data_IF_275139032421
#
_entry.id   IF_275139032421
#
_cell.length_a   1.000
_cell.length_b   1.000
_cell.length_c   1.000
_cell.angle_alpha   90.00
_cell.angle_beta   90.00
_cell.angle_gamma   90.00
#
_symmetry.space_group_name_H-M   'P 1'
#
loop_
_entity.id
_entity.type
_entity.pdbx_description
1 polymer ?
#
# COMPACT_ATOMS: atom_id res chain seq x y z
N UNK A 1 15.14 5.14 -36.04
CA UNK A 1 13.76 5.45 -35.23
C UNK A 1 13.68 5.72 -33.31
N UNK A 2 13.16 6.19 -32.82
CA UNK A 2 13.11 5.98 -31.18
C UNK A 2 11.84 6.09 -30.71
N UNK A 3 11.02 5.05 -30.00
CA UNK A 3 10.06 4.55 -29.34
C UNK A 3 9.56 5.77 -28.57
N UNK A 4 8.49 6.31 -28.71
CA UNK A 4 7.38 7.31 -28.32
C UNK A 4 6.15 6.77 -27.55
N UNK A 5 6.22 6.72 -26.07
CA UNK A 5 4.89 6.26 -25.45
C UNK A 5 4.14 7.61 -25.81
N UNK A 6 3.22 7.66 -26.26
CA UNK A 6 1.75 8.57 -26.17
C UNK A 6 1.21 9.37 -24.77
N UNK A 7 1.84 7.99 -23.94
CA UNK A 7 0.76 8.33 -22.40
C UNK A 7 1.56 8.70 -21.47
N UNK A 8 3.04 8.74 -21.69
CA UNK A 8 3.94 8.69 -20.35
C UNK A 8 3.94 10.01 -19.31
N UNK A 9 3.21 10.71 -19.97
CA UNK A 9 2.81 12.11 -19.00
C UNK A 9 1.51 11.11 -17.78
N UNK A 10 0.58 10.84 -18.28
CA UNK A 10 -0.41 9.75 -17.58
C UNK A 10 -0.10 8.62 -16.83
N UNK A 11 1.17 8.07 -17.42
CA UNK A 11 1.66 6.96 -16.31
C UNK A 11 2.62 7.70 -15.16
N UNK A 12 3.45 8.77 -15.58
CA UNK A 12 4.18 9.55 -14.22
C UNK A 12 3.34 10.29 -13.79
N UNK A 13 1.98 10.82 -14.01
CA UNK A 13 0.68 11.25 -13.11
C UNK A 13 0.29 10.54 -11.88
N UNK A 14 -0.01 9.00 -12.75
CA UNK A 14 -0.48 7.78 -11.73
C UNK A 14 0.45 6.84 -11.21
N UNK A 15 1.77 6.99 -11.69
CA UNK A 15 3.29 6.72 -10.43
C UNK A 15 3.30 8.03 -9.26
N UNK A 16 2.76 9.58 -9.70
CA UNK A 16 3.05 9.87 -7.85
C UNK A 16 1.30 9.81 -7.22
N UNK A 17 0.55 9.20 -7.96
CA UNK A 17 -0.71 8.69 -7.38
C UNK A 17 -0.87 7.58 -6.30
N UNK A 18 -0.19 6.75 -7.05
CA UNK A 18 0.38 5.57 -6.32
C UNK A 18 1.17 5.83 -5.06
N UNK A 19 2.50 6.31 -5.01
CA UNK A 19 3.29 6.69 -4.09
C UNK A 19 2.55 7.72 -2.63
N UNK A 20 1.73 8.81 -3.10
CA UNK A 20 0.71 9.57 -2.28
C UNK A 20 0.04 8.79 -2.06
N UNK A 21 -0.86 8.06 -2.65
CA UNK A 21 -1.91 6.55 -1.16
C UNK A 21 -1.21 5.47 -0.56
N UNK A 22 0.22 5.41 -1.43
CA UNK A 22 1.10 4.28 -0.24
C UNK A 22 1.61 5.56 0.80
N UNK A 23 1.92 6.57 1.11
CA UNK A 23 1.81 7.47 1.95
C UNK A 23 0.97 7.72 3.27
N UNK A 24 -0.06 7.84 2.62
CA UNK A 24 -1.50 7.66 3.15
C UNK A 24 -1.72 6.73 3.62
N UNK A 25 -1.77 5.42 3.39
CA UNK A 25 -2.02 4.33 3.72
C UNK A 25 -1.11 4.19 4.79
N UNK A 26 -0.34 3.95 4.80
CA UNK A 26 1.25 4.11 5.98
C UNK A 26 1.40 4.89 6.87
N UNK A 27 0.54 6.35 6.98
CA UNK A 27 0.42 7.29 8.07
C UNK A 27 -0.86 6.53 8.62
N UNK A 28 -1.77 6.05 7.87
CA UNK A 28 -3.03 5.41 8.80
C UNK A 28 -2.52 4.19 9.15
N UNK A 29 -1.84 2.92 9.18
CA UNK A 29 -1.16 1.82 9.70
C UNK A 29 -0.58 2.44 11.12
N UNK A 30 0.26 3.17 10.64
CA UNK A 30 0.97 3.74 11.76
C UNK A 30 -0.05 4.56 13.29
N UNK A 31 -1.28 5.12 12.98
CA UNK A 31 -2.18 5.23 13.47
C UNK A 31 -2.70 4.14 14.14
N UNK A 32 -3.19 3.68 13.54
CA UNK A 32 -4.21 2.08 14.06
C UNK A 32 -2.61 1.47 14.81
N UNK A 33 -1.49 0.95 15.05
CA UNK A 33 -0.23 0.70 15.49
C UNK A 33 -0.35 1.39 17.15
N UNK A 34 -0.77 2.54 17.19
CA UNK A 34 -0.42 3.64 18.18
C UNK A 34 -1.76 3.57 18.85
N UNK A 35 -2.64 3.07 18.18
CA UNK A 35 -4.16 2.65 18.83
C UNK A 35 -4.26 1.12 19.18
N UNK A 36 -3.83 0.62 19.03
CA UNK A 36 -3.32 -1.15 19.36
C UNK A 36 -2.43 -1.12 20.54
N UNK A 37 -1.36 -0.15 20.95
CA UNK A 37 -0.68 -0.03 21.90
C UNK A 37 -1.20 0.35 22.75
N UNK A 38 -2.04 1.42 22.74
CA UNK A 38 -2.99 1.90 24.11
C UNK A 38 -4.12 1.31 24.60
N UNK A 39 -4.72 0.25 23.38
CA UNK A 39 -5.52 -0.83 23.88
C UNK A 39 -4.18 -1.88 24.90
N UNK A 40 -3.53 -2.61 24.38
CA UNK A 40 -2.77 -3.53 24.89
C UNK A 40 -2.32 -2.77 26.37
N UNK A 41 -2.08 -1.43 26.35
CA UNK A 41 -1.29 -0.81 27.90
C UNK A 41 -2.79 -1.15 28.78
N UNK A 42 -3.67 0.00 28.28
CA UNK A 42 -4.89 -0.20 29.66
C UNK A 42 -5.46 -2.11 29.67
N UNK A 43 -5.04 -2.72 29.33
CA UNK A 43 -5.79 -4.06 29.06
C UNK A 43 -4.79 -5.03 29.99
N UNK A 44 -3.25 -4.45 30.01
CA UNK A 44 -2.37 -4.56 31.03
C UNK A 44 -2.36 -4.20 32.15
N UNK A 45 -2.98 -2.86 32.24
CA UNK A 45 -3.05 -2.02 33.19
C UNK A 45 -4.36 -2.80 34.39
N UNK A 46 -5.06 -3.00 33.29
CA UNK A 46 -6.42 -3.53 34.02
C UNK A 46 -6.08 -4.81 34.81
N UNK A 47 -4.97 -5.92 34.15
CA UNK A 47 -4.67 -6.82 34.93
C UNK A 47 -4.03 -7.21 35.87
N UNK A 48 -3.49 -6.16 35.47
CA UNK A 48 -1.96 -5.97 37.05
C UNK A 48 -3.04 -5.27 38.36
N UNK A 49 -3.90 -4.16 38.10
CA UNK A 49 -4.93 -3.44 39.23
C UNK A 49 -5.68 -4.34 39.91
N UNK A 50 -6.23 -6.05 38.84
CA UNK A 50 -6.65 -7.05 39.42
C UNK A 50 -5.73 -8.00 40.18
N UNK A 51 -4.68 -8.50 39.85
CA UNK A 51 -3.69 -9.10 39.92
C UNK A 51 -3.78 -8.44 41.79
N UNK A 52 -3.35 -7.32 41.95
CA UNK A 52 -2.67 -6.62 43.13
C UNK A 52 -4.26 -6.58 43.84
N UNK A 53 -5.82 -6.61 43.50
CA UNK A 53 -6.62 -6.16 44.63
C UNK A 53 -6.59 -8.15 45.15
N UNK A 54 -6.79 -8.83 44.01
CA UNK A 54 -6.41 -10.24 44.65
C UNK A 54 -5.43 -10.42 45.87
N UNK A 55 -4.55 -9.93 45.60
CA UNK A 55 -3.31 -10.14 46.62
C UNK A 55 -3.68 -9.62 47.84
N UNK A 56 -4.05 -8.49 47.80
CA UNK A 56 -4.59 -7.37 49.08
C UNK A 56 -5.79 -8.00 49.40
N UNK A 57 -6.51 -8.29 49.46
CA UNK A 57 -8.02 -8.85 49.76
C UNK A 57 -7.29 -10.49 50.05
N UNK A 58 -6.88 -11.10 49.80
CA UNK A 58 -6.23 -12.82 50.27
C UNK A 58 -5.51 -12.22 51.52
N UNK A 59 -4.75 -11.32 51.97
CA UNK A 59 -3.65 -10.49 52.91
C UNK A 59 -4.76 -10.49 53.97
N UNK A 60 -5.96 -10.24 54.13
CA UNK A 60 -7.29 -8.73 54.75
C UNK A 60 -5.97 -7.56 54.88
N UNK A 61 -5.61 -6.97 54.00
CA UNK A 61 -5.20 -5.39 54.01
C UNK A 61 -6.66 -4.49 53.76
N UNK A 62 -7.41 -4.81 53.36
CA UNK A 62 -8.53 -3.81 52.64
C UNK A 62 -9.60 -3.55 53.69
N UNK A 63 -9.76 -2.20 53.60
CA UNK A 63 -11.26 -2.03 54.28
C UNK A 63 -12.38 -2.02 53.45
N UNK A 64 -13.50 -2.16 53.65
CA UNK A 64 -14.64 -1.94 52.69
C UNK A 64 -14.94 -0.85 51.73
N UNK A 65 -14.15 0.01 52.37
CA UNK A 65 -14.22 1.36 51.79
C UNK A 65 -13.36 1.85 50.10
N UNK A 66 -11.87 0.91 50.51
CA UNK A 66 -11.07 0.91 49.86
C UNK A 66 -11.56 -0.24 48.20
N UNK A 67 -12.37 -1.15 49.06
CA UNK A 67 -12.74 -2.09 47.93
C UNK A 67 -13.87 -1.48 47.41
N UNK A 68 -14.71 -0.66 47.74
CA UNK A 68 -15.06 0.27 46.87
C UNK A 68 -15.11 1.40 45.67
N UNK A 69 -13.62 2.23 46.39
CA UNK A 69 -12.88 2.99 45.96
C UNK A 69 -12.49 2.19 44.45
N UNK A 70 -11.18 0.85 44.86
CA UNK A 70 -11.28 0.20 43.51
C UNK A 70 -11.72 -0.65 42.53
N UNK A 71 -13.06 -0.77 42.98
CA UNK A 71 -14.22 -1.24 42.40
C UNK A 71 -14.51 -0.06 41.36
N UNK A 72 -14.54 1.29 41.83
CA UNK A 72 -15.01 2.77 41.08
C UNK A 72 -13.73 2.57 40.26
N UNK A 73 -12.50 2.49 40.41
CA UNK A 73 -11.60 2.60 39.76
C UNK A 73 -11.65 1.64 38.37
N UNK A 74 -11.72 0.91 38.67
CA UNK A 74 -11.80 -0.98 37.67
C UNK A 74 -12.97 -0.18 36.66
N UNK A 75 -14.09 0.09 37.07
CA UNK A 75 -15.22 0.55 36.43
C UNK A 75 -14.23 1.41 35.55
N UNK A 76 -13.91 2.71 35.87
CA UNK A 76 -13.51 3.78 35.36
C UNK A 76 -12.61 3.32 33.83
N UNK A 77 -11.55 2.68 34.14
CA UNK A 77 -10.21 1.91 33.40
C UNK A 77 -11.45 0.91 32.47
N UNK A 78 -12.00 0.49 32.81
CA UNK A 78 -13.25 -0.38 31.82
C UNK A 78 -13.51 0.70 31.05
N UNK A 79 -14.29 1.39 30.98
CA UNK A 79 -14.59 2.52 30.42
C UNK A 79 -13.73 2.93 29.64
N UNK A 80 -12.61 3.16 30.02
CA UNK A 80 -11.46 3.75 29.02
C UNK A 80 -10.93 2.78 28.02
N UNK A 81 -10.99 1.48 28.54
CA UNK A 81 -11.06 0.29 27.31
C UNK A 81 -11.87 0.40 25.74
N UNK A 82 -13.05 0.31 26.57
CA UNK A 82 -14.16 0.43 25.42
C UNK A 82 -13.82 1.49 24.52
N UNK A 83 -13.78 2.92 25.41
CA UNK A 83 -13.49 4.03 24.29
C UNK A 83 -12.42 3.63 23.21
N UNK A 84 -10.70 3.08 24.16
CA UNK A 84 -10.28 2.86 23.30
C UNK A 84 -9.72 1.92 21.98
N UNK A 85 -10.97 0.98 22.37
CA UNK A 85 -11.84 0.06 21.70
C UNK A 85 -12.15 0.39 20.39
N UNK A 86 -13.39 1.36 20.61
CA UNK A 86 -13.51 2.04 19.26
C UNK A 86 -13.07 2.66 18.28
N UNK A 87 -11.90 3.60 19.64
CA UNK A 87 -11.03 4.37 18.71
C UNK A 87 -10.05 3.08 17.09
N UNK A 88 -9.49 2.27 18.17
CA UNK A 88 -8.64 0.59 17.41
C UNK A 88 -9.79 0.31 16.46
N UNK A 89 -11.11 0.46 16.72
CA UNK A 89 -12.14 -0.03 14.96
C UNK A 89 -11.85 1.39 14.23
N UNK A 90 -12.03 1.93 14.56
CA UNK A 90 -12.02 3.10 13.42
C UNK A 90 -10.89 3.30 12.92
N UNK A 91 -9.50 3.33 13.41
CA UNK A 91 -8.49 3.23 12.90
C UNK A 91 -8.38 1.96 12.07
N UNK A 92 -8.47 0.96 12.84
CA UNK A 92 -9.10 -0.37 11.00
C UNK A 92 -9.08 -0.07 10.43
N UNK A 93 -10.86 0.55 10.75
CA UNK A 93 -11.69 0.62 9.29
C UNK A 93 -10.85 1.54 8.21
N UNK A 94 -10.18 2.90 9.23
CA UNK A 94 -9.72 3.85 8.06
C UNK A 94 -8.16 3.34 7.26
N UNK A 95 -7.47 2.25 8.23
CA UNK A 95 -6.62 1.57 7.36
C UNK A 95 -6.57 0.72 6.26
N UNK A 96 -7.80 0.21 6.24
CA UNK A 96 -8.56 -0.82 5.45
C UNK A 96 -8.83 -0.20 4.18
N UNK A 97 -9.94 0.88 4.17
CA UNK A 97 -10.09 1.81 2.89
C UNK A 97 -9.10 2.96 2.04
N UNK A 98 -7.71 3.00 3.44
CA UNK A 98 -6.49 3.50 2.40
C UNK A 98 -5.67 2.65 1.66
N UNK A 99 -5.90 1.19 2.19
CA UNK A 99 -5.66 0.09 1.91
C UNK A 99 -5.96 0.01 0.22
N UNK A 100 -7.68 0.08 0.20
CA UNK A 100 -7.75 -0.35 -0.94
C UNK A 100 -7.90 0.50 -1.89
N UNK A 101 -7.62 2.33 -1.54
CA UNK A 101 -7.04 3.30 -2.43
C UNK A 101 -5.74 3.18 -2.69
N UNK A 102 -5.19 2.66 -2.16
CA UNK A 102 -3.26 1.78 -2.82
C UNK A 102 -3.47 0.94 -4.10
N UNK A 103 -4.34 0.04 -3.58
CA UNK A 103 -4.61 -1.21 -4.17
C UNK A 103 -4.64 -0.24 -5.75
N UNK A 104 -5.80 0.15 -5.57
CA UNK A 104 -6.64 0.62 -7.01
C UNK A 104 -5.23 1.45 -7.48
N UNK A 105 -4.69 2.80 -7.09
CA UNK A 105 -4.03 3.54 -7.26
C UNK A 105 -2.74 2.97 -8.12
N UNK A 106 -2.22 1.67 -7.78
CA UNK A 106 -1.13 0.56 -7.85
C UNK A 106 -1.32 -0.50 -9.12
N UNK A 107 -2.79 -0.71 -9.23
CA UNK A 107 -3.52 -1.49 -10.03
C UNK A 107 -3.43 -0.50 -11.65
N UNK A 108 -3.90 0.95 -11.29
CA UNK A 108 -3.95 1.71 -12.61
C UNK A 108 -2.57 2.23 -13.24
N UNK A 109 -1.64 2.41 -12.66
CA UNK A 109 -0.47 2.03 -12.98
C UNK A 109 0.15 1.04 -13.42
N UNK A 110 0.23 -0.02 -13.11
CA UNK A 110 0.36 -0.98 -13.80
C UNK A 110 0.18 -1.34 -15.13
N UNK A 111 -1.54 -0.83 -15.21
CA UNK A 111 -2.08 -1.58 -16.03
C UNK A 111 -1.19 -0.17 -17.64
N UNK A 112 -0.89 0.70 -17.19
CA UNK A 112 -0.38 1.84 -18.01
C UNK A 112 1.50 1.06 -18.42
N UNK A 113 1.60 0.73 -16.82
CA UNK A 113 3.01 -0.18 -18.01
C UNK A 113 3.22 -1.32 -18.35
N UNK A 114 2.03 -1.87 -18.55
CA UNK A 114 1.83 -3.80 -19.57
C UNK A 114 1.51 -2.56 -21.01
N UNK A 115 1.09 -1.72 -20.91
CA UNK A 115 0.25 -1.15 -22.28
C UNK A 115 1.77 -0.39 -22.47
N UNK A 116 2.34 0.09 -22.23
CA UNK A 116 3.96 0.71 -22.54
C UNK A 116 4.81 -0.60 -22.81
N UNK A 117 4.92 -1.43 -22.52
CA UNK A 117 5.71 -2.59 -22.71
C UNK A 117 4.99 -3.42 -24.03
N UNK A 118 3.67 -3.39 -24.16
CA UNK A 118 3.04 -4.25 -25.72
C UNK A 118 3.16 -3.94 -26.77
N UNK A 119 3.20 -1.46 -26.65
CA UNK A 119 3.71 -1.12 -27.56
C UNK A 119 5.10 -0.72 -27.86
N UNK A 120 5.57 -1.12 -26.95
CA UNK A 120 6.95 -1.11 -27.54
C UNK A 120 7.55 -2.36 -28.17
N UNK A 121 6.88 -3.43 -27.76
CA UNK A 121 7.03 -4.63 -28.70
C UNK A 121 6.27 -4.30 -30.31
N UNK A 122 5.16 -4.11 -29.92
CA UNK A 122 4.73 -3.32 -31.35
C UNK A 122 5.89 -2.86 -32.00
N UNK A 123 6.46 -1.68 -31.70
CA UNK A 123 7.25 -1.09 -32.18
C UNK A 123 8.60 -1.91 -32.61
N UNK A 124 8.87 -2.77 -31.81
CA UNK A 124 10.70 -3.25 -32.45
C UNK A 124 9.87 -3.94 -33.39
N UNK A 125 8.55 -5.22 -33.55
CA UNK A 125 8.54 -5.89 -34.95
C UNK A 125 8.55 -5.04 -36.12
N UNK A 126 7.66 -3.72 -36.03
CA UNK A 126 7.48 -2.82 -36.86
C UNK A 126 8.83 -2.70 -37.44
N UNK A 127 9.74 -2.00 -36.61
CA UNK A 127 10.98 -1.61 -36.95
C UNK A 127 11.77 -2.56 -37.78
N UNK A 128 11.66 -3.81 -37.19
CA UNK A 128 12.62 -4.77 -37.74
C UNK A 128 11.78 -5.23 -39.19
N UNK A 129 10.66 -5.09 -39.54
CA UNK A 129 9.68 -5.24 -40.78
C UNK A 129 10.27 -4.10 -41.53
N UNK A 130 10.23 -2.90 -41.27
CA UNK A 130 11.04 -1.72 -42.30
C UNK A 130 12.49 -2.06 -41.96
N UNK A 131 13.13 -2.56 -41.47
CA UNK A 131 14.63 -2.88 -41.65
C UNK A 131 14.72 -3.65 -42.69
N UNK A 132 14.30 -5.20 -42.28
CA UNK A 132 14.11 -6.07 -43.43
C UNK A 132 13.62 -5.41 -45.04
N UNK A 133 12.52 -4.54 -45.22
CA UNK A 133 12.09 -4.22 -46.26
C UNK A 133 12.98 -3.44 -47.09
N UNK A 134 13.73 -2.63 -46.13
CA UNK A 134 15.21 -2.02 -46.60
C UNK A 134 16.12 -2.49 -47.37
N UNK A 135 16.35 -3.72 -46.72
CA UNK A 135 17.78 -4.27 -47.12
C UNK A 135 17.10 -5.30 -48.24
N UNK A 136 16.36 -5.52 -48.30
CA UNK A 136 15.49 -6.65 -49.67
C UNK A 136 15.43 -5.46 -50.80
N UNK A 137 15.03 -4.33 -50.64
CA UNK A 137 15.01 -3.21 -51.28
C UNK A 137 16.49 -2.93 -51.96
N UNK A 138 17.40 -2.71 -51.56
CA UNK A 138 18.50 -2.36 -51.38
C UNK A 138 19.81 -4.24 -52.53
N UNK A 139 19.05 -4.94 -51.99
CA UNK A 139 19.50 -6.34 -52.43
C UNK A 139 19.25 -5.90 -54.00
N UNK A 140 17.97 -6.08 -54.09
CA UNK A 140 17.26 -5.64 -55.59
C UNK A 140 18.29 -4.58 -56.41
N UNK A 141 18.24 -3.49 -55.99
CA UNK A 141 18.98 -2.67 -56.82
C UNK A 141 20.63 -3.00 -56.69
N UNK A 142 21.65 -3.08 -55.87
CA UNK A 142 22.01 -3.97 -55.96
C UNK A 142 22.42 -5.05 -57.33
N UNK A 143 21.48 -5.80 -57.61
CA UNK A 143 21.32 -6.96 -58.18
C UNK A 143 20.71 -6.25 -59.74
N UNK A 144 20.19 -5.45 -59.77
CA UNK A 144 19.82 -4.54 -60.79
C UNK A 144 21.31 -3.95 -61.75
N UNK A 145 21.81 -3.31 -60.70
CA UNK A 145 23.41 -2.43 -61.18
C UNK A 145 23.80 -3.64 -61.55
N UNK A 146 25.13 -4.66 -61.22
CA UNK A 146 25.60 -5.72 -60.93
C UNK A 146 24.82 -6.36 -63.14
N UNK A 147 23.75 -6.60 -63.47
CA UNK A 147 23.07 -6.89 -64.41
C UNK A 147 23.36 -5.90 -65.55
N UNK A 148 23.51 -4.06 -65.08
CA UNK A 148 23.35 -3.34 -66.07
C UNK A 148 24.89 -3.61 -66.82
N UNK A 149 25.72 -3.64 -65.57
CA UNK A 149 27.42 -3.75 -65.87
C UNK A 149 27.69 -4.74 -66.27
N UNK A 150 27.29 -6.20 -66.88
CA UNK A 150 27.39 -7.19 -67.88
C UNK A 150 27.04 -6.99 -68.99
N UNK A 151 26.18 -5.98 -69.76
CA UNK A 151 25.81 -5.72 -71.25
C UNK A 151 26.48 -4.27 -71.73
#
# INVERSE_FOLDING_TARGET
MRFKFNLERLKNLRERLEEEAKRIFLEATAERIKAEEKLVAINNKIKLENERFIKQISQNLMTIQEIQQWRSYLESLEKEKIKLGDIYREKVAIEEEKRKEYLEARKNRIILEKLKERKFEEYKIEYQREENRNLDEIGIQMYYRKKKDFK
#
